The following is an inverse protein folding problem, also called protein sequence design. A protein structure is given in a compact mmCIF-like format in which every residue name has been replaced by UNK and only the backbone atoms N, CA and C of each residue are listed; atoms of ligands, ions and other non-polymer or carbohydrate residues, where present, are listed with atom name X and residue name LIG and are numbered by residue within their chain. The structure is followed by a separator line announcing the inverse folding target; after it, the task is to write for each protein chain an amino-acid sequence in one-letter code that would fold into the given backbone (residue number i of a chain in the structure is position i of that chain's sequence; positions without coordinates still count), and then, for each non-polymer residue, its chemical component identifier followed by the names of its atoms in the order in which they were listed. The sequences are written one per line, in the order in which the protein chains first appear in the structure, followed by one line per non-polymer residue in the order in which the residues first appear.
data_IF_405864301673
#
_entry.id   IF_405864301673
#
_cell.length_a   1.000
_cell.length_b   1.000
_cell.length_c   1.000
_cell.angle_alpha   90.00
_cell.angle_beta   90.00
_cell.angle_gamma   90.00
#
_symmetry.space_group_name_H-M   'P 1'
#
loop_
_entity.id
_entity.type
_entity.pdbx_description
1 polymer ?
#
# COMPACT_ATOMS: atom_id res chain seq x y z
N UNK A 1 -19.37 6.88 29.67
CA UNK A 1 -18.12 6.39 28.48
C UNK A 1 -18.59 6.27 27.40
N UNK A 2 -18.32 7.15 26.51
CA UNK A 2 -18.85 6.64 24.80
C UNK A 2 -18.32 5.67 24.11
N UNK A 3 -19.16 4.64 24.02
CA UNK A 3 -18.38 3.41 23.52
C UNK A 3 -17.96 4.34 21.72
N UNK A 4 -16.78 4.44 21.56
CA UNK A 4 -16.30 4.62 19.80
C UNK A 4 -16.62 3.54 19.50
N UNK A 5 -17.88 3.47 18.41
CA UNK A 5 -17.73 2.50 17.90
C UNK A 5 -16.54 2.06 16.79
N UNK A 6 -16.36 1.03 16.48
CA UNK A 6 -15.67 0.45 15.40
C UNK A 6 -15.36 0.86 14.10
N UNK A 7 -14.92 1.65 13.67
CA UNK A 7 -15.28 2.40 12.26
C UNK A 7 -14.01 2.27 11.04
N UNK A 8 -14.59 0.98 9.70
CA UNK A 8 -13.56 0.15 8.97
C UNK A 8 -13.67 1.08 7.61
N UNK A 9 -13.92 2.26 7.49
CA UNK A 9 -13.99 3.21 6.39
C UNK A 9 -12.86 3.62 6.59
N UNK A 10 -11.83 4.03 7.68
CA UNK A 10 -10.51 4.81 7.73
C UNK A 10 -9.45 3.65 7.33
N UNK A 11 -9.14 2.37 7.83
CA UNK A 11 -8.87 1.37 7.14
C UNK A 11 -9.37 0.87 5.81
N UNK A 12 -10.32 0.74 5.14
CA UNK A 12 -10.77 0.27 3.77
C UNK A 12 -10.55 1.73 2.81
N UNK A 13 -10.49 2.79 3.30
CA UNK A 13 -9.82 4.14 2.68
C UNK A 13 -8.27 4.06 2.51
N UNK A 14 -7.24 3.45 3.82
CA UNK A 14 -6.17 3.78 3.51
C UNK A 14 -5.71 2.49 2.34
N UNK A 15 -6.50 1.68 2.39
CA UNK A 15 -6.05 0.16 1.64
C UNK A 15 -6.29 0.56 0.26
N UNK A 16 -7.56 1.47 -0.05
CA UNK A 16 -7.59 1.84 -1.36
C UNK A 16 -6.82 2.91 -1.98
N UNK A 17 -6.19 3.39 -1.69
CA UNK A 17 -5.24 4.75 -1.75
C UNK A 17 -4.45 4.25 -2.14
N UNK A 18 -3.47 3.30 -0.91
CA UNK A 18 -2.50 2.48 -1.08
C UNK A 18 -2.56 1.58 -2.41
N UNK A 19 -3.33 1.05 -2.64
CA UNK A 19 -3.72 0.13 -4.15
C UNK A 19 -3.45 0.94 -5.52
N UNK A 20 -4.36 2.35 -5.20
CA UNK A 20 -3.91 3.36 -6.16
C UNK A 20 -2.99 3.59 -6.58
N UNK A 21 -1.84 4.05 -5.45
CA UNK A 21 -0.75 4.20 -5.62
C UNK A 21 0.23 3.65 -6.24
N UNK A 22 0.17 1.97 -6.09
CA UNK A 22 0.76 0.91 -6.56
C UNK A 22 0.23 0.65 -8.14
N UNK A 23 -1.03 0.83 -8.20
CA UNK A 23 -1.34 0.23 -9.88
C UNK A 23 -1.22 1.31 -10.80
N UNK A 24 -1.46 3.03 -10.17
CA UNK A 24 -1.00 3.93 -10.50
C UNK A 24 0.32 3.88 -11.45
N UNK A 25 1.32 3.29 -10.95
CA UNK A 25 2.85 3.16 -11.14
C UNK A 25 2.64 2.20 -11.90
N UNK A 26 2.25 0.96 -11.94
CA UNK A 26 2.35 0.09 -13.06
C UNK A 26 1.30 -1.24 -12.53
N UNK A 27 0.54 -2.14 -13.52
CA UNK A 27 -0.37 -2.57 -13.60
C UNK A 27 -0.59 -3.56 -14.98
N UNK A 28 -0.76 -4.77 -15.00
CA UNK A 28 -0.61 -5.55 -16.22
C UNK A 28 -1.98 -5.57 -17.16
N UNK A 29 -2.91 -4.53 -16.50
CA UNK A 29 -4.46 -4.08 -17.83
C UNK A 29 -3.77 -3.04 -18.71
N UNK A 30 -2.36 -2.44 -18.82
CA UNK A 30 -1.86 -1.64 -19.60
C UNK A 30 -1.88 -0.16 -19.61
N UNK A 31 -2.83 0.21 -18.55
CA UNK A 31 -3.38 1.84 -17.76
C UNK A 31 -2.51 2.01 -16.63
N UNK A 32 -1.18 2.44 -16.87
CA UNK A 32 -0.60 2.66 -15.76
C UNK A 32 0.09 4.05 -16.30
N UNK A 33 0.49 4.70 -15.24
CA UNK A 33 2.03 5.64 -15.41
C UNK A 33 2.88 5.60 -16.42
N UNK A 34 3.70 4.25 -16.24
CA UNK A 34 4.61 3.23 -16.58
C UNK A 34 4.56 3.49 -18.28
N UNK A 35 3.00 2.80 -18.30
CA UNK A 35 2.69 2.53 -19.75
C UNK A 35 2.63 3.62 -21.02
N UNK A 36 2.14 5.15 -19.46
CA UNK A 36 1.92 6.19 -20.68
C UNK A 36 3.26 6.62 -20.87
N UNK A 37 4.20 6.67 -19.96
CA UNK A 37 5.77 7.26 -20.29
C UNK A 37 6.48 6.75 -21.52
N UNK A 38 5.82 5.42 -21.71
CA UNK A 38 6.96 5.15 -22.73
C UNK A 38 5.80 4.56 -23.95
N UNK A 39 4.66 5.13 -24.14
CA UNK A 39 3.95 5.01 -25.42
C UNK A 39 4.20 6.48 -26.49
N UNK A 40 5.66 7.09 -26.01
CA UNK A 40 5.77 8.52 -26.72
C UNK A 40 6.42 9.24 -25.80
N UNK A 41 7.31 10.70 -26.87
CA UNK A 41 7.59 11.77 -26.15
C UNK A 41 6.40 12.71 -26.16
N UNK A 42 5.10 12.84 -26.39
CA UNK A 42 4.46 13.64 -26.40
C UNK A 42 4.24 13.97 -24.69
N UNK A 43 3.88 15.51 -24.43
CA UNK A 43 3.23 15.61 -22.97
C UNK A 43 4.16 15.46 -22.22
N UNK A 44 5.62 15.62 -22.91
CA UNK A 44 7.27 15.61 -22.31
C UNK A 44 6.77 16.28 -20.51
N UNK A 45 6.40 17.33 -20.77
CA UNK A 45 5.89 18.40 -19.30
C UNK A 45 5.32 17.68 -18.35
N UNK A 46 3.99 17.20 -19.03
CA UNK A 46 2.87 16.87 -18.06
C UNK A 46 3.01 15.26 -17.51
N UNK A 47 4.14 14.58 -18.27
CA UNK A 47 4.58 13.75 -17.89
C UNK A 47 5.69 13.59 -16.41
N UNK A 48 6.27 14.73 -16.74
CA UNK A 48 7.30 15.09 -15.62
C UNK A 48 6.78 15.04 -14.23
N UNK A 49 5.36 16.01 -14.46
CA UNK A 49 4.92 16.80 -13.02
C UNK A 49 4.07 15.76 -12.56
N UNK A 50 3.64 14.62 -13.22
CA UNK A 50 2.95 13.70 -13.04
C UNK A 50 3.79 12.35 -12.51
N UNK A 51 4.61 12.66 -12.73
CA UNK A 51 5.77 11.31 -12.55
C UNK A 51 6.84 11.73 -11.42
N UNK A 52 6.38 13.27 -10.62
CA UNK A 52 6.92 14.22 -9.71
C UNK A 52 6.26 13.93 -8.39
N UNK A 53 4.71 14.06 -9.09
CA UNK A 53 3.77 13.94 -7.73
C UNK A 53 3.71 12.30 -7.49
N UNK A 54 3.52 11.34 -8.46
CA UNK A 54 3.55 9.69 -7.80
C UNK A 54 5.01 10.03 -7.01
N UNK A 55 6.12 10.01 -7.84
CA UNK A 55 7.21 9.61 -7.03
C UNK A 55 6.87 10.37 -5.48
N UNK A 56 6.88 11.44 -4.96
CA UNK A 56 6.44 12.13 -4.05
C UNK A 56 6.14 11.23 -3.03
N UNK A 57 4.54 11.05 -3.20
CA UNK A 57 3.57 10.16 -2.99
C UNK A 57 4.22 8.92 -2.22
N UNK A 58 4.59 8.25 -3.34
CA UNK A 58 5.55 6.89 -2.88
C UNK A 58 6.43 7.20 -1.75
N UNK A 59 7.26 8.22 -2.03
CA UNK A 59 8.26 8.17 -1.36
C UNK A 59 7.75 8.32 0.55
N UNK A 60 7.35 9.74 0.17
CA UNK A 60 6.47 9.43 1.58
C UNK A 60 5.68 8.67 2.33
N UNK A 61 5.08 7.43 1.53
CA UNK A 61 4.87 6.06 1.91
C UNK A 61 5.34 5.33 2.23
N UNK A 62 6.66 5.35 0.99
CA UNK A 62 7.86 4.10 2.08
C UNK A 62 8.34 4.85 3.34
N UNK A 63 8.74 5.97 3.60
CA UNK A 63 9.07 6.44 4.96
C UNK A 63 8.47 6.48 5.71
N UNK A 64 6.95 6.48 5.54
CA UNK A 64 6.25 5.91 6.76
C UNK A 64 6.41 4.60 6.93
N UNK A 65 6.38 3.80 6.26
CA UNK A 65 6.27 2.28 6.69
C UNK A 65 7.55 2.09 7.28
N UNK A 66 8.67 2.47 6.66
CA UNK A 66 10.08 1.92 7.14
C UNK A 66 10.39 2.44 8.78
N UNK A 67 9.72 3.91 8.80
CA UNK A 67 9.75 3.90 10.29
C UNK A 67 8.77 3.55 11.14
N UNK A 68 7.74 3.03 10.91
CA UNK A 68 7.04 2.32 11.68
C UNK A 68 6.93 0.63 11.88
N UNK A 69 7.10 -0.04 10.60
CA UNK A 69 6.77 -1.50 10.88
C UNK A 69 8.65 -1.55 10.77
N UNK A 70 10.03 -1.04 10.30
CA UNK A 70 11.20 -0.82 10.64
C UNK A 70 11.38 -2.40 9.27
N UNK A 71 12.72 -2.70 9.24
CA UNK A 71 12.60 -4.11 7.99
C UNK A 71 11.84 -5.17 8.54
N UNK A 72 12.22 -5.46 9.74
CA UNK A 72 11.61 -6.54 10.52
C UNK A 72 9.78 -6.72 10.03
N UNK A 73 9.76 -6.05 10.55
CA UNK A 73 8.00 -6.02 10.62
C UNK A 73 7.62 -5.82 8.98
N UNK A 74 8.37 -5.03 8.05
CA UNK A 74 8.07 -5.36 6.30
C UNK A 74 8.30 -6.81 6.18
N UNK A 75 9.25 -7.88 6.60
CA UNK A 75 9.39 -8.87 6.36
C UNK A 75 8.24 -9.91 6.76
N UNK A 76 7.86 -9.66 7.63
CA UNK A 76 7.00 -10.27 8.57
C UNK A 76 5.54 -9.88 7.65
N UNK A 77 4.98 -8.72 7.23
CA UNK A 77 4.07 -8.61 6.42
C UNK A 77 4.21 -9.17 5.03
N UNK A 78 5.50 -9.45 4.54
CA UNK A 78 5.46 -9.63 3.40
C UNK A 78 5.78 -11.50 3.31
N UNK A 79 6.13 -12.02 4.26
CA UNK A 79 6.36 -13.58 4.74
C UNK A 79 4.38 -13.80 4.29
N UNK A 80 3.64 -12.97 5.23
CA UNK A 80 2.35 -13.35 5.51
C UNK A 80 1.34 -13.22 4.30
N UNK A 81 2.01 -12.38 3.53
CA UNK A 81 1.29 -12.26 2.08
C UNK A 81 2.24 -13.25 1.56
N UNK A 82 2.75 -13.36 1.47
CA UNK A 82 3.49 -15.01 0.08
C UNK A 82 2.80 -15.52 1.15
N UNK A 83 2.79 -16.49 2.17
CA UNK A 83 1.82 -17.10 2.22
C UNK A 83 0.11 -17.03 1.67
N UNK A 84 -0.49 -16.29 2.15
CA UNK A 84 -1.51 -15.71 1.76
C UNK A 84 -1.74 -16.42 0.09
N UNK A 85 -1.08 -15.74 -1.07
CA UNK A 85 -0.91 -15.99 -2.00
C UNK A 85 -0.56 -17.83 -2.29
N UNK A 86 0.34 -18.19 -1.84
CA UNK A 86 0.19 -19.28 -1.87
C UNK A 86 -0.80 -20.20 -1.61
N UNK A 87 -1.87 -19.53 -0.43
CA UNK A 87 -2.81 -20.33 0.00
C UNK A 87 -4.07 -20.45 -0.79
N UNK A 88 -4.09 -18.95 -1.84
CA UNK A 88 -5.39 -18.68 -2.79
C UNK A 88 -4.98 -19.70 -4.04
N UNK A 89 -3.55 -19.87 -4.15
CA UNK A 89 -2.81 -20.85 -5.24
C UNK A 89 -3.32 -22.67 -5.17
N UNK A 90 -3.62 -22.97 -3.52
CA UNK A 90 -3.84 -24.08 -3.11
C UNK A 90 -5.28 -24.44 -3.61
N UNK A 91 -5.84 -23.50 -2.97
CA UNK A 91 -7.25 -23.99 -3.15
C UNK A 91 -7.93 -23.87 -4.81
N UNK A 92 -6.87 -23.15 -5.74
CA UNK A 92 -7.42 -22.77 -6.89
C UNK A 92 -8.27 -21.61 -6.85
N UNK A 93 -8.15 -20.85 -6.78
CA UNK A 93 -8.61 -19.22 -6.56
C UNK A 93 -7.70 -18.61 -7.62
N UNK A 94 -6.45 -18.76 -7.22
CA UNK A 94 -5.50 -17.52 -7.72
C UNK A 94 -4.29 -18.70 -8.59
N UNK A 95 -4.39 -18.66 -10.32
CA UNK A 95 -3.20 -19.56 -10.87
C UNK A 95 -1.77 -18.88 -10.61
N UNK A 96 -0.86 -19.06 -9.92
CA UNK A 96 0.59 -18.41 -9.93
C UNK A 96 1.18 -18.98 -10.95
N UNK A 97 0.96 -19.83 -11.84
CA UNK A 97 1.84 -20.07 -12.68
C UNK A 97 1.45 -19.49 -14.12
N UNK A 98 0.21 -18.04 -14.40
CA UNK A 98 -0.03 -17.23 -15.26
C UNK A 98 0.86 -15.94 -14.77
N UNK A 99 2.20 -15.20 -15.29
CA UNK A 99 2.82 -14.42 -15.03
C UNK A 99 1.73 -12.87 -14.48
N UNK A 100 0.69 -12.89 -15.32
CA UNK A 100 -0.24 -12.04 -15.02
C UNK A 100 -0.95 -11.76 -13.42
N UNK A 101 -1.23 -13.09 -13.34
CA UNK A 101 -2.00 -13.26 -11.68
C UNK A 101 -0.73 -13.18 -11.04
N UNK A 102 0.44 -13.40 -10.96
CA UNK A 102 1.69 -13.54 -10.09
C UNK A 102 2.03 -12.73 -9.68
N UNK A 103 2.22 -11.43 -10.75
CA UNK A 103 2.17 -9.78 -10.98
C UNK A 103 1.12 -9.04 -9.77
N UNK A 104 0.04 -9.53 -11.04
CA UNK A 104 -1.05 -8.57 -9.54
C UNK A 104 -0.92 -9.07 -8.06
N UNK A 105 -1.07 -10.42 -7.79
CA UNK A 105 -0.67 -11.30 -6.41
C UNK A 105 0.37 -10.16 -5.63
N UNK A 106 1.49 -10.01 -6.69
CA UNK A 106 2.67 -9.28 -5.77
C UNK A 106 2.32 -8.12 -5.31
N UNK A 107 1.98 -7.52 -6.58
CA UNK A 107 1.30 -6.06 -6.64
C UNK A 107 0.35 -5.76 -5.31
N UNK A 108 -0.43 -6.17 -5.19
CA UNK A 108 -1.19 -6.77 -3.94
C UNK A 108 -0.67 -6.46 -3.03
N UNK A 109 0.45 -7.71 -2.21
CA UNK A 109 0.87 -7.84 -1.13
C UNK A 109 1.59 -6.54 -1.53
N UNK A 110 2.74 -5.73 -2.04
CA UNK A 110 3.16 -4.51 -1.76
C UNK A 110 2.22 -3.14 -1.15
N UNK A 111 0.10 -3.69 -1.40
CA UNK A 111 -0.45 -1.91 -1.49
C UNK A 111 -0.80 -2.74 0.13
N UNK A 112 -1.11 -4.19 0.70
CA UNK A 112 -0.71 -4.40 1.99
C UNK A 112 0.13 -4.07 2.54
N UNK A 113 1.31 -3.97 2.10
CA UNK A 113 2.56 -3.81 3.16
C UNK A 113 2.41 -1.91 3.13
N UNK A 114 1.96 -1.11 2.27
CA UNK A 114 1.63 0.30 2.31
C UNK A 114 0.75 0.00 3.62
N UNK A 115 -0.69 -0.17 3.25
CA UNK A 115 -1.51 -0.27 4.33
C UNK A 115 -1.28 -0.38 5.55
N UNK A 116 -0.13 -1.16 6.18
CA UNK A 116 0.25 -1.84 7.37
C UNK A 116 0.58 -0.77 8.12
N UNK A 117 1.52 0.16 7.12
CA UNK A 117 2.62 1.14 8.26
C UNK A 117 1.43 2.42 8.18
N UNK A 118 0.43 2.68 7.34
CA UNK A 118 -0.86 3.76 7.74
C UNK A 118 -1.73 3.62 8.28
N UNK A 119 -2.06 2.09 9.35
CA UNK A 119 -2.89 1.91 10.30
C UNK A 119 -2.75 1.55 11.15
N UNK A 120 -0.94 1.18 11.34
CA UNK A 120 -0.46 1.31 12.73
C UNK A 120 -0.72 1.86 13.81
N UNK A 121 -0.59 3.21 13.26
CA UNK A 121 -1.16 3.86 14.54
C UNK A 121 -2.76 4.10 15.28
N UNK A 122 -3.69 3.67 14.29
CA UNK A 122 -4.82 2.77 14.87
C UNK A 122 -5.21 1.71 15.35
N UNK A 123 -4.11 0.93 15.36
CA UNK A 123 -4.07 -0.23 16.06
C UNK A 123 -3.46 -0.58 17.12
N UNK A 124 -2.20 0.00 17.01
CA UNK A 124 -1.38 0.51 18.87
C UNK A 124 -2.13 1.57 19.54
N UNK A 125 -2.87 2.55 19.00
CA UNK A 125 -3.65 3.47 19.80
C UNK A 125 -5.03 2.44 21.05
N UNK A 126 -5.37 1.25 20.16
CA UNK A 126 -6.27 0.33 20.73
C UNK A 126 -5.49 0.04 21.58
N UNK A 127 -4.08 -0.94 21.02
CA UNK A 127 -4.30 -1.98 21.70
C UNK A 127 -3.47 -1.79 23.02
N UNK A 128 -2.39 -0.89 23.28
CA UNK A 128 -2.39 0.14 24.46
C UNK A 128 -3.01 0.90 25.38
N UNK A 129 -4.40 1.34 24.31
CA UNK A 129 -4.91 2.55 25.07
C UNK A 129 -3.90 3.68 25.63
N UNK A 130 -3.32 3.88 24.81
CA UNK A 130 -1.98 5.03 25.34
C UNK A 130 -2.32 5.64 23.86
N UNK A 131 -2.94 7.00 23.91
CA UNK A 131 -3.21 8.21 22.82
C UNK A 131 -1.86 8.42 23.34
N UNK A 132 -0.87 8.59 22.01
CA UNK A 132 -0.29 9.45 22.03
C UNK A 132 -0.45 10.80 21.68
N UNK A 133 -0.77 11.65 22.67
CA UNK A 133 -1.21 13.21 22.84
C UNK A 133 0.04 13.94 22.35
N UNK A 134 0.58 14.58 21.44
CA UNK A 134 1.14 15.63 21.44
C UNK A 134 0.64 16.59 22.39
N UNK A 135 1.60 17.16 23.61
CA UNK A 135 1.03 18.10 24.27
C UNK A 135 1.12 19.68 23.74
N UNK A 136 0.26 20.52 23.23
CA UNK A 136 -0.10 21.66 22.39
C UNK A 136 0.89 22.38 23.96
N UNK A 137 2.11 23.01 23.41
CA UNK A 137 2.86 24.11 24.26
C UNK A 137 2.25 25.12 24.54
N UNK A 138 1.41 25.73 25.65
CA UNK A 138 0.92 27.26 25.97
C UNK A 138 1.75 28.19 25.16
#
# INVERSE_FOLDING_TARGET
MSTVRYDWKPVAARMLFSLFAVFSLYNPSGYSYWHWLTAGLEDGLAKLAVGLMLAGVHMVLWKTVLAVLRPRGITFVLLLCLCALALLWQVGAADLTDGDTLLLGLLVCLAVILTSGLIYSSIMHRLTGIAHVEEVPH
#
